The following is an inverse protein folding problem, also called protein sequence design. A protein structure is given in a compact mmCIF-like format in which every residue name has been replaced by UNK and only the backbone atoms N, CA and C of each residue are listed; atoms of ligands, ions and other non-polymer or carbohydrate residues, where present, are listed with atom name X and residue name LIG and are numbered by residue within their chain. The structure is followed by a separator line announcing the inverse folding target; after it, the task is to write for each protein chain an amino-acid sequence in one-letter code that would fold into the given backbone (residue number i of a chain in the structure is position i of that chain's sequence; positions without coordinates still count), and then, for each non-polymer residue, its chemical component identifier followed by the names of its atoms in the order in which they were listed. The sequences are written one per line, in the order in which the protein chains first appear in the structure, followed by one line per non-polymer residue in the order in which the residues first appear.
data_IF_309461963294
#
_entry.id   IF_309461963294
#
_cell.length_a   1.000
_cell.length_b   1.000
_cell.length_c   1.000
_cell.angle_alpha   90.00
_cell.angle_beta   90.00
_cell.angle_gamma   90.00
#
_symmetry.space_group_name_H-M   'P 1'
#
loop_
_entity.id
_entity.type
_entity.pdbx_description
1 polymer ?
#
# COMPACT_ATOMS: atom_id res chain seq x y z
N UNK A 1 -1.17 -24.59 29.30
CA UNK A 1 -1.99 -23.34 29.95
C UNK A 1 -3.45 -24.12 29.72
N UNK A 2 -3.90 -24.15 31.38
CA UNK A 2 -5.07 -25.26 31.81
C UNK A 2 -6.42 -24.25 30.85
N UNK A 3 -7.29 -25.01 30.30
CA UNK A 3 -8.72 -24.96 29.58
C UNK A 3 -9.25 -23.47 30.26
N UNK A 4 -9.17 -23.81 31.56
CA UNK A 4 -9.39 -22.48 32.81
C UNK A 4 -9.08 -21.03 32.24
N UNK A 5 -7.62 -21.19 32.11
CA UNK A 5 -6.97 -20.02 32.05
C UNK A 5 -7.36 -19.59 30.36
N UNK A 6 -7.36 -20.45 29.76
CA UNK A 6 -8.10 -19.80 28.12
C UNK A 6 -9.14 -18.83 28.06
N UNK A 7 -9.98 -19.56 29.16
CA UNK A 7 -11.52 -19.16 28.99
C UNK A 7 -11.03 -18.17 30.11
N UNK A 8 -10.76 -17.42 30.99
CA UNK A 8 -10.43 -16.39 32.12
C UNK A 8 -10.10 -15.38 30.98
N UNK A 9 -8.81 -15.69 30.16
CA UNK A 9 -8.55 -14.47 29.22
C UNK A 9 -9.36 -13.54 28.59
N UNK A 10 -10.11 -15.05 27.89
CA UNK A 10 -11.22 -14.41 26.70
C UNK A 10 -12.27 -13.73 27.12
N UNK A 11 -12.70 -14.06 28.21
CA UNK A 11 -14.06 -13.43 28.56
C UNK A 11 -13.21 -11.85 30.16
N UNK A 12 -12.28 -11.59 29.59
CA UNK A 12 -11.35 -10.77 30.72
C UNK A 12 -11.99 -10.84 32.21
N UNK A 13 -11.85 -12.40 33.00
CA UNK A 13 -12.29 -12.72 34.36
C UNK A 13 -10.88 -13.15 35.06
N UNK A 14 -10.81 -13.14 36.45
CA UNK A 14 -9.97 -13.86 36.99
C UNK A 14 -10.30 -14.90 37.55
N UNK A 15 -9.77 -16.10 37.92
CA UNK A 15 -9.96 -17.18 38.99
C UNK A 15 -9.96 -17.09 40.34
N UNK A 16 -10.76 -16.90 41.10
CA UNK A 16 -10.20 -16.30 42.57
C UNK A 16 -10.72 -17.05 43.38
N UNK A 17 -11.23 -18.57 43.30
CA UNK A 17 -10.72 -19.59 43.94
C UNK A 17 -11.02 -21.11 43.33
N UNK A 18 -10.10 -21.84 43.66
CA UNK A 18 -10.59 -23.72 43.06
C UNK A 18 -10.23 -24.75 44.29
N UNK A 19 -11.67 -25.06 44.53
CA UNK A 19 -11.29 -26.11 45.17
C UNK A 19 -11.69 -28.06 44.21
N UNK A 20 -12.00 -28.37 45.47
CA UNK A 20 -12.34 -30.03 44.41
C UNK A 20 -13.81 -30.15 43.94
N UNK A 21 -14.49 -29.00 44.61
CA UNK A 21 -16.16 -29.10 43.97
C UNK A 21 -16.58 -27.68 43.48
N UNK A 22 -15.87 -26.90 43.58
CA UNK A 22 -16.19 -25.66 42.97
C UNK A 22 -15.16 -24.55 42.31
N UNK A 23 -15.35 -23.55 41.49
CA UNK A 23 -14.67 -22.45 40.65
C UNK A 23 -15.10 -21.11 41.49
N UNK A 24 -14.60 -20.32 41.74
CA UNK A 24 -15.02 -18.87 42.34
C UNK A 24 -14.21 -17.54 40.77
N UNK A 25 -15.09 -17.35 39.87
CA UNK A 25 -15.02 -16.65 39.17
C UNK A 25 -14.73 -14.70 39.22
N UNK A 26 -14.11 -13.86 38.43
CA UNK A 26 -14.74 -12.72 39.10
C UNK A 26 -13.80 -11.63 37.96
N UNK A 27 -14.46 -10.73 37.41
CA UNK A 27 -14.55 -9.56 36.94
C UNK A 27 -15.17 -8.38 37.16
N UNK A 28 -14.75 -6.83 36.54
CA UNK A 28 -15.81 -5.66 36.62
C UNK A 28 -16.78 -5.65 36.14
N UNK A 29 -17.42 -6.48 34.71
CA UNK A 29 -18.65 -7.07 34.44
C UNK A 29 -19.55 -7.74 35.54
N UNK A 30 -20.90 -7.65 34.26
CA UNK A 30 -22.05 -8.87 34.91
C UNK A 30 -21.53 -10.36 34.40
N UNK A 31 -21.65 -10.99 35.22
CA UNK A 31 -21.02 -12.66 34.44
C UNK A 31 -22.21 -12.83 33.58
N UNK A 32 -21.49 -13.50 32.36
CA UNK A 32 -21.42 -14.09 30.58
C UNK A 32 -21.90 -15.33 31.41
N UNK A 33 -23.35 -15.50 31.18
CA UNK A 33 -23.94 -16.78 31.34
C UNK A 33 -23.02 -17.94 30.63
N UNK A 34 -22.86 -17.69 29.52
CA UNK A 34 -21.79 -18.86 28.65
C UNK A 34 -20.49 -18.94 29.50
N UNK A 35 -19.59 -18.17 30.30
CA UNK A 35 -18.41 -18.40 30.56
C UNK A 35 -18.66 -19.43 31.84
N UNK A 36 -19.78 -19.03 32.95
CA UNK A 36 -19.39 -20.31 33.67
C UNK A 36 -20.40 -21.52 33.43
N UNK A 37 -20.73 -21.66 32.08
CA UNK A 37 -21.62 -22.97 31.47
C UNK A 37 -20.32 -23.53 31.27
N UNK A 38 -19.34 -22.53 30.45
CA UNK A 38 -18.34 -23.35 29.81
C UNK A 38 -16.72 -23.80 30.77
N UNK A 39 -17.19 -22.73 31.72
CA UNK A 39 -16.06 -23.31 32.91
C UNK A 39 -16.52 -24.68 33.61
N UNK A 40 -18.09 -24.98 33.84
CA UNK A 40 -18.63 -26.08 34.39
C UNK A 40 -18.32 -27.60 33.45
N UNK A 41 -18.57 -27.21 31.93
CA UNK A 41 -18.31 -27.90 30.93
C UNK A 41 -16.71 -28.68 31.15
N UNK A 42 -15.67 -27.56 31.25
CA UNK A 42 -14.27 -27.88 30.86
C UNK A 42 -13.75 -28.52 32.41
N UNK A 43 -14.14 -28.53 33.67
CA UNK A 43 -13.54 -28.36 34.46
C UNK A 43 -14.46 -29.60 35.61
N UNK A 44 -15.95 -29.77 34.93
CA UNK A 44 -16.88 -30.51 36.07
C UNK A 44 -17.23 -29.95 37.33
N UNK A 45 -16.73 -28.88 37.85
CA UNK A 45 -16.69 -28.17 38.56
C UNK A 45 -18.07 -27.13 38.87
N UNK A 46 -18.49 -27.09 39.86
CA UNK A 46 -19.65 -25.64 39.94
C UNK A 46 -19.31 -24.34 39.60
N UNK A 47 -19.38 -23.38 39.14
CA UNK A 47 -18.77 -22.63 38.75
C UNK A 47 -19.82 -21.03 38.90
N UNK A 48 -18.85 -20.67 40.24
CA UNK A 48 -19.73 -18.94 40.63
C UNK A 48 -18.78 -17.59 39.93
N UNK A 49 -19.80 -16.73 40.27
CA UNK A 49 -19.19 -15.27 39.61
C UNK A 49 -18.99 -14.22 41.07
N UNK A 50 -18.43 -13.81 41.03
CA UNK A 50 -17.81 -12.59 42.31
C UNK A 50 -17.88 -11.12 41.42
N UNK A 51 -18.67 -10.21 41.39
CA UNK A 51 -18.27 -8.76 41.00
C UNK A 51 -16.82 -8.73 41.56
N UNK A 52 -15.66 -7.87 40.92
CA UNK A 52 -14.69 -6.97 41.50
C UNK A 52 -14.95 -5.79 41.61
N UNK A 53 -14.84 -5.28 42.85
CA UNK A 53 -14.39 -3.55 42.36
C UNK A 53 -12.89 -2.95 41.77
N UNK A 54 -13.36 -1.59 41.10
CA UNK A 54 -12.07 -1.57 40.74
C UNK A 54 -10.51 -1.30 41.13
N UNK A 55 -10.84 -1.27 42.78
CA UNK A 55 -9.36 -1.06 43.60
C UNK A 55 -8.94 -2.70 43.35
N UNK A 56 -10.12 -3.92 43.18
CA UNK A 56 -9.27 -4.71 43.05
C UNK A 56 -8.78 -5.66 41.85
N UNK A 57 -9.20 -4.77 41.18
CA UNK A 57 -8.24 -5.40 39.48
C UNK A 57 -7.28 -4.87 39.24
N UNK A 58 -6.89 -3.51 39.81
CA UNK A 58 -5.88 -2.88 39.79
C UNK A 58 -4.52 -3.46 40.28
N UNK A 59 -4.99 -4.27 41.68
CA UNK A 59 -3.59 -5.27 42.49
C UNK A 59 -3.20 -6.34 41.38
N UNK A 60 -3.51 -6.40 39.95
CA UNK A 60 -2.93 -7.65 38.65
C UNK A 60 -2.52 -6.87 37.98
N UNK A 61 -2.45 -5.87 37.67
CA UNK A 61 -1.83 -4.69 36.46
C UNK A 61 -0.32 -4.60 37.05
N UNK A 62 0.24 -4.54 38.60
CA UNK A 62 1.00 -4.29 39.07
C UNK A 62 2.31 -5.72 39.07
N UNK A 63 2.01 -6.31 37.97
CA UNK A 63 2.83 -7.63 37.88
C UNK A 63 3.68 -7.65 37.11
N UNK A 64 3.79 -6.61 36.21
CA UNK A 64 4.27 -6.09 34.89
C UNK A 64 4.95 -4.59 36.17
N UNK A 65 6.14 -4.44 35.79
CA UNK A 65 6.32 -3.16 36.50
C UNK A 65 6.01 -1.72 35.58
N UNK A 66 4.96 -1.33 36.57
CA UNK A 66 3.98 -0.38 36.49
C UNK A 66 4.93 0.93 36.09
N UNK A 67 6.60 1.20 36.51
CA UNK A 67 6.85 2.78 36.49
C UNK A 67 7.56 2.99 35.36
N UNK A 68 7.61 1.96 34.53
CA UNK A 68 8.96 2.12 33.11
C UNK A 68 8.23 1.81 31.75
N UNK A 69 6.37 1.22 31.62
CA UNK A 69 5.76 1.18 30.45
C UNK A 69 4.72 2.24 30.44
N UNK A 70 4.90 3.21 31.50
CA UNK A 70 4.01 4.79 31.24
C UNK A 70 4.87 5.46 30.44
N UNK A 71 6.12 5.27 29.96
CA UNK A 71 7.03 6.04 29.24
C UNK A 71 6.81 5.66 27.38
N UNK A 72 6.57 4.70 27.70
CA UNK A 72 6.58 3.49 25.99
C UNK A 72 5.17 4.16 25.44
N UNK A 73 4.37 4.20 26.09
CA UNK A 73 2.87 4.77 25.21
C UNK A 73 3.08 6.27 24.70
N UNK A 74 3.85 7.18 25.55
CA UNK A 74 3.68 8.80 25.09
C UNK A 74 4.64 8.82 23.82
N UNK A 75 6.08 7.91 23.89
CA UNK A 75 7.24 7.94 23.24
C UNK A 75 7.00 7.30 22.13
N UNK A 76 5.69 6.18 22.08
CA UNK A 76 5.24 5.83 20.39
C UNK A 76 4.55 6.98 20.24
N UNK A 77 3.54 7.35 20.65
CA UNK A 77 2.80 8.26 20.18
C UNK A 77 2.93 9.81 19.47
N UNK A 78 4.63 9.83 20.18
CA UNK A 78 4.99 10.93 19.97
C UNK A 78 6.03 10.96 18.52
N UNK A 79 6.34 9.53 18.44
CA UNK A 79 7.44 9.20 17.06
C UNK A 79 5.88 9.27 15.93
N UNK A 80 5.06 8.29 16.67
CA UNK A 80 4.01 8.21 15.06
C UNK A 80 3.46 9.68 14.72
N UNK A 81 3.53 10.83 15.84
CA UNK A 81 2.50 12.15 15.77
C UNK A 81 3.88 12.62 14.92
N UNK A 82 5.63 12.48 15.01
CA UNK A 82 6.50 13.16 14.09
C UNK A 82 6.26 12.24 12.70
N UNK A 83 6.53 11.51 12.38
CA UNK A 83 5.63 10.43 11.39
C UNK A 83 5.07 11.23 10.54
N UNK A 84 3.34 11.33 10.84
CA UNK A 84 2.27 12.16 10.66
C UNK A 84 3.00 13.79 10.18
N UNK A 85 3.25 14.10 10.84
CA UNK A 85 3.81 15.80 10.83
C UNK A 85 4.59 15.95 9.46
N UNK A 86 5.57 14.79 9.29
CA UNK A 86 6.69 14.99 8.20
C UNK A 86 6.14 14.44 7.16
N UNK A 87 4.73 14.08 7.06
CA UNK A 87 4.10 13.24 5.57
C UNK A 87 4.97 11.59 5.08
N UNK A 88 5.19 11.12 6.33
CA UNK A 88 5.65 9.70 5.86
C UNK A 88 5.10 8.42 5.24
N UNK A 89 4.92 7.79 4.35
CA UNK A 89 4.77 6.86 3.85
C UNK A 89 4.34 5.48 4.87
N UNK A 90 5.56 5.34 5.74
CA UNK A 90 6.38 4.35 6.35
C UNK A 90 7.08 4.36 6.96
N UNK A 91 6.93 3.61 8.29
CA UNK A 91 7.68 4.13 9.30
C UNK A 91 8.28 2.69 9.80
N UNK A 92 10.11 2.85 9.95
CA UNK A 92 10.78 1.87 9.81
C UNK A 92 11.67 1.72 10.99
N UNK A 93 11.25 0.29 12.13
CA UNK A 93 11.65 0.34 13.28
C UNK A 93 12.35 -0.96 13.16
N UNK A 94 14.21 -0.60 12.71
CA UNK A 94 15.20 -1.70 12.44
C UNK A 94 16.10 -2.41 13.74
N UNK A 95 15.90 -3.32 13.99
CA UNK A 95 17.10 -3.39 15.24
C UNK A 95 18.87 -3.77 14.67
N UNK A 96 19.59 -3.31 15.45
CA UNK A 96 20.87 -3.77 15.17
C UNK A 96 21.61 -4.51 16.58
N UNK A 97 22.52 -4.70 16.81
CA UNK A 97 23.16 -5.29 17.39
C UNK A 97 23.26 -4.69 18.71
N UNK A 98 23.85 -3.12 18.53
CA UNK A 98 23.42 -2.20 20.37
C UNK A 98 22.43 -1.59 20.34
N UNK A 99 21.61 -0.93 19.14
CA UNK A 99 20.40 -0.02 19.44
C UNK A 99 19.58 -0.68 18.38
N UNK A 100 18.45 0.08 18.36
CA UNK A 100 17.22 -0.01 17.61
C UNK A 100 17.00 1.36 16.52
N UNK A 101 16.76 1.56 15.30
CA UNK A 101 17.39 2.40 14.33
C UNK A 101 15.77 2.98 14.08
N UNK A 102 15.59 3.97 13.79
CA UNK A 102 14.11 4.65 13.36
C UNK A 102 14.13 5.17 11.51
N UNK A 103 13.88 4.87 11.22
CA UNK A 103 13.63 5.34 9.85
C UNK A 103 12.19 5.51 9.51
N UNK A 104 12.10 7.11 8.88
CA UNK A 104 10.53 7.72 8.16
C UNK A 104 11.07 7.56 6.49
N UNK A 105 10.01 6.80 5.70
CA UNK A 105 9.95 6.73 4.26
C UNK A 105 9.19 8.37 3.98
N UNK A 106 9.70 9.41 3.69
CA UNK A 106 9.62 10.57 3.08
C UNK A 106 9.29 10.50 1.53
N UNK A 107 8.34 11.04 0.82
CA UNK A 107 8.33 11.22 -0.62
C UNK A 107 9.29 10.20 -1.12
N UNK A 108 9.09 8.47 -0.83
CA UNK A 108 10.32 7.51 -1.12
C UNK A 108 10.88 7.26 -0.80
N UNK A 109 11.83 8.26 -0.27
CA UNK A 109 13.54 8.05 0.40
C UNK A 109 13.21 8.12 2.06
N UNK A 110 14.05 7.20 2.49
CA UNK A 110 14.22 7.02 3.60
C UNK A 110 15.09 7.63 4.70
N UNK A 111 15.08 8.30 5.78
CA UNK A 111 15.56 9.47 6.35
C UNK A 111 15.41 8.84 8.08
N UNK A 112 16.49 8.85 8.16
CA UNK A 112 16.87 8.50 9.93
C UNK A 112 16.31 9.53 10.33
N UNK A 113 15.57 9.04 11.40
CA UNK A 113 14.79 9.87 12.49
C UNK A 113 15.84 9.89 14.28
N UNK A 114 15.71 9.06 14.92
CA UNK A 114 16.22 8.67 15.85
C UNK A 114 16.60 7.16 16.25
N UNK A 115 17.58 7.37 17.20
CA UNK A 115 18.07 6.25 17.79
C UNK A 115 17.33 5.94 19.34
N UNK A 116 16.95 4.10 19.04
CA UNK A 116 16.45 3.61 20.80
C UNK A 116 17.92 2.67 21.28
N UNK A 117 17.87 2.55 22.57
CA UNK A 117 18.74 1.62 23.30
C UNK A 117 17.43 0.26 22.94
N UNK A 118 18.76 -0.95 22.94
CA UNK A 118 18.04 -2.39 22.42
C UNK A 118 16.58 -2.48 23.68
N UNK A 119 16.78 -2.30 24.46
CA UNK A 119 15.71 -2.26 25.60
C UNK A 119 14.26 -1.88 25.14
N UNK A 120 14.08 -0.24 25.10
CA UNK A 120 13.55 0.59 24.81
C UNK A 120 12.97 -0.14 23.45
N UNK A 121 13.86 -0.21 22.17
CA UNK A 121 13.35 -0.82 21.05
C UNK A 121 12.56 -1.66 21.21
N UNK A 122 12.85 -2.83 21.86
CA UNK A 122 11.99 -4.24 21.95
C UNK A 122 10.62 -3.57 22.67
N UNK A 123 10.72 -2.66 23.51
CA UNK A 123 9.33 -2.34 24.38
C UNK A 123 8.57 -1.62 22.97
N UNK A 124 9.02 -0.61 22.08
CA UNK A 124 7.84 0.06 21.33
C UNK A 124 7.69 -1.17 20.40
N UNK A 125 7.88 -2.29 19.69
CA UNK A 125 8.22 -3.25 19.14
C UNK A 125 7.22 -4.06 19.90
N UNK A 126 6.62 -4.80 20.87
CA UNK A 126 6.06 -5.27 21.60
C UNK A 126 4.57 -4.42 21.76
N UNK A 127 4.69 -3.25 21.98
CA UNK A 127 3.36 -2.08 22.38
C UNK A 127 2.91 -1.86 20.96
N UNK A 128 3.35 -1.78 19.63
CA UNK A 128 2.88 -2.01 18.19
C UNK A 128 2.38 -3.26 17.93
N UNK A 129 2.74 -4.66 18.43
CA UNK A 129 1.84 -6.41 18.59
C UNK A 129 0.99 -6.09 19.03
N UNK A 130 0.79 -5.76 20.39
CA UNK A 130 -0.15 -5.59 21.05
C UNK A 130 -1.55 -4.35 20.43
N UNK A 131 -1.42 -3.51 20.50
CA UNK A 131 -2.20 -2.67 19.35
C UNK A 131 -2.21 -3.12 18.14
N UNK A 132 -1.94 -3.87 16.93
CA UNK A 132 -2.11 -4.76 16.18
C UNK A 132 -2.90 -6.20 16.58
N UNK A 133 -2.90 -6.25 17.64
CA UNK A 133 -3.57 -7.84 17.81
C UNK A 133 -2.77 -8.98 17.49
N UNK A 134 -1.44 -8.84 17.73
CA UNK A 134 -0.26 -9.47 17.32
C UNK A 134 0.13 -10.68 18.18
N UNK A 135 0.73 -11.82 18.31
CA UNK A 135 1.20 -12.53 19.28
C UNK A 135 2.39 -12.11 19.89
N UNK A 136 2.73 -11.39 21.02
CA UNK A 136 3.72 -10.97 21.38
C UNK A 136 5.17 -12.40 21.93
N UNK A 137 4.45 -13.40 22.00
CA UNK A 137 5.38 -14.50 22.79
C UNK A 137 6.11 -15.25 21.20
N UNK A 138 5.39 -15.18 20.29
CA UNK A 138 6.01 -15.70 18.76
C UNK A 138 7.08 -14.60 18.30
N UNK A 139 7.99 -14.61 18.50
CA UNK A 139 9.26 -13.35 17.31
C UNK A 139 10.22 -14.23 15.92
N UNK A 140 9.49 -15.48 16.16
CA UNK A 140 10.32 -16.01 14.87
C UNK A 140 10.23 -16.46 13.81
N UNK A 141 8.16 -16.16 13.72
CA UNK A 141 7.62 -15.99 12.41
C UNK A 141 7.03 -14.52 12.50
N UNK A 142 6.98 -14.20 10.51
CA UNK A 142 6.70 -12.82 10.30
C UNK A 142 5.31 -12.84 10.95
N UNK A 143 4.85 -11.41 11.42
CA UNK A 143 3.64 -11.35 11.88
C UNK A 143 3.40 -9.79 10.88
N UNK A 144 1.39 -10.17 10.63
CA UNK A 144 0.92 -8.72 9.68
C UNK A 144 -0.06 -8.53 10.21
N UNK A 145 -0.16 -7.26 10.94
CA UNK A 145 -2.11 -6.44 11.39
C UNK A 145 -2.18 -5.00 11.23
N UNK A 146 -3.09 -4.72 11.67
CA UNK A 146 -3.34 -3.45 11.62
C UNK A 146 -3.32 -2.97 12.63
N UNK A 147 -3.91 -1.57 12.94
CA UNK A 147 -3.98 -0.68 14.01
C UNK A 147 -4.53 0.74 13.37
N UNK A 148 -5.25 1.06 14.30
CA UNK A 148 -6.03 2.52 14.20
C UNK A 148 -5.73 2.92 15.84
N UNK A 149 -5.06 4.22 15.78
CA UNK A 149 -4.52 4.67 16.82
C UNK A 149 -4.37 6.28 16.72
N UNK A 150 -5.83 6.91 18.13
CA UNK A 150 -5.92 7.69 18.17
C UNK A 150 -5.07 8.99 18.45
N UNK A 151 -4.26 10.08 17.83
CA UNK A 151 -3.31 11.05 17.96
C UNK A 151 -3.84 12.22 17.80
N UNK A 152 -3.98 12.38 18.48
CA UNK A 152 -4.50 14.17 18.73
C UNK A 152 -6.18 13.71 18.29
N UNK A 153 -6.58 14.90 17.58
CA UNK A 153 -7.81 15.08 16.63
C UNK A 153 -7.88 13.53 15.29
N UNK A 154 -6.87 13.12 15.13
CA UNK A 154 -6.40 12.03 14.09
C UNK A 154 -6.32 10.97 14.70
N UNK A 155 -7.24 9.73 13.87
CA UNK A 155 -7.56 8.59 14.03
C UNK A 155 -6.75 7.82 12.93
N UNK A 156 -5.29 8.01 12.50
CA UNK A 156 -4.68 7.27 11.19
C UNK A 156 -4.82 5.52 11.87
N UNK A 157 -5.27 5.10 10.42
CA UNK A 157 -4.92 3.31 10.33
C UNK A 157 -3.43 3.48 9.73
N UNK A 158 -2.61 2.31 10.16
CA UNK A 158 -1.96 1.75 9.88
C UNK A 158 -1.79 0.20 9.82
N UNK A 159 -1.49 -0.17 8.43
CA UNK A 159 -0.51 -1.68 8.60
C UNK A 159 0.58 -2.31 9.34
N UNK A 160 1.10 -2.71 10.11
CA UNK A 160 1.89 -3.62 10.62
C UNK A 160 2.69 -4.96 10.34
N UNK A 161 3.67 -4.92 10.10
CA UNK A 161 4.19 -6.40 9.35
C UNK A 161 5.67 -6.06 10.32
N UNK A 162 5.47 -7.36 11.13
CA UNK A 162 6.69 -7.68 11.91
C UNK A 162 7.50 -8.92 11.05
N UNK A 163 8.91 -8.49 11.35
CA UNK A 163 10.07 -9.59 10.68
C UNK A 163 11.27 -9.90 11.72
N UNK A 164 11.28 -11.35 11.88
CA UNK A 164 12.60 -11.87 12.85
C UNK A 164 13.77 -11.38 11.60
N UNK A 165 14.78 -10.80 12.47
CA UNK A 165 16.10 -10.16 12.09
C UNK A 165 17.08 -10.84 13.19
N UNK A 166 18.44 -10.94 12.70
CA UNK A 166 19.46 -11.59 13.69
C UNK A 166 19.43 -11.11 14.77
N UNK A 167 19.26 -9.29 14.95
CA UNK A 167 19.33 -8.43 16.37
C UNK A 167 18.54 -8.36 17.06
N UNK A 168 16.83 -9.03 16.69
CA UNK A 168 15.34 -8.97 17.22
C UNK A 168 14.48 -9.00 15.81
N UNK A 169 13.57 -8.17 16.64
CA UNK A 169 11.94 -8.19 15.14
C UNK A 169 12.29 -7.03 14.36
N UNK A 170 12.25 -6.42 13.56
CA UNK A 170 11.79 -5.37 12.46
C UNK A 170 10.68 -5.27 12.12
N UNK A 171 10.30 -3.61 12.41
CA UNK A 171 8.64 -3.78 12.22
C UNK A 171 8.43 -2.49 11.51
N UNK A 172 7.72 -2.71 10.51
CA UNK A 172 7.42 -1.38 9.66
C UNK A 172 5.78 -1.26 9.89
N UNK A 173 5.40 0.26 10.26
CA UNK A 173 4.10 0.56 10.05
C UNK A 173 4.04 1.31 8.59
N UNK A 174 3.25 0.60 7.62
CA UNK A 174 2.67 2.18 6.95
C UNK A 174 1.37 2.44 7.15
N UNK A 175 1.22 3.91 6.92
CA UNK A 175 0.37 4.65 7.31
C UNK A 175 -0.69 3.98 5.84
N UNK A 176 -1.99 3.88 6.35
CA UNK A 176 -3.36 3.50 5.41
C UNK A 176 -3.68 4.97 5.03
N UNK A 177 -3.49 5.29 3.87
CA UNK A 177 -3.41 7.32 3.40
C UNK A 177 -5.08 6.81 3.12
N UNK A 178 -5.58 7.68 4.36
CA UNK A 178 -6.89 8.23 4.03
C UNK A 178 -6.86 9.31 3.35
N UNK A 179 -5.69 10.16 3.12
CA UNK A 179 -5.59 11.12 2.39
C UNK A 179 -6.04 10.92 0.90
N UNK A 180 -6.66 11.91 0.01
CA UNK A 180 -7.49 12.22 -0.60
C UNK A 180 -6.57 11.20 -1.96
N UNK A 181 -6.86 10.25 -2.76
CA UNK A 181 -6.33 9.90 -3.69
C UNK A 181 -6.92 10.79 -4.75
N UNK A 182 -5.61 11.16 -5.50
CA UNK A 182 -6.57 12.25 -6.79
C UNK A 182 -7.66 11.97 -7.15
N UNK A 183 -8.47 13.37 -6.54
CA UNK A 183 -9.99 12.38 -7.07
C UNK A 183 -10.14 12.54 -8.62
N UNK A 184 -9.78 13.54 -9.11
CA UNK A 184 -9.79 13.42 -10.31
C UNK A 184 -8.20 13.36 -11.42
N UNK A 185 -8.41 13.06 -12.85
CA UNK A 185 -7.26 13.13 -13.95
C UNK A 185 -6.91 14.51 -13.68
N UNK A 186 -7.11 15.64 -13.30
CA UNK A 186 -6.82 16.61 -13.61
C UNK A 186 -6.08 16.77 -12.17
N UNK A 187 -5.40 16.35 -11.11
CA UNK A 187 -5.25 16.57 -10.34
C UNK A 187 -4.07 15.05 -10.57
N UNK A 188 -3.80 14.61 -11.31
CA UNK A 188 -2.39 13.30 -11.56
C UNK A 188 -1.05 14.07 -12.02
N UNK A 189 -1.32 15.79 -12.70
CA UNK A 189 0.33 16.03 -13.32
C UNK A 189 0.27 15.39 -14.54
N UNK A 190 -0.59 15.09 -15.23
CA UNK A 190 -0.47 14.90 -16.80
C UNK A 190 -0.54 15.96 -17.93
N UNK A 191 -0.04 16.57 -18.71
CA UNK A 191 0.06 16.72 -19.53
C UNK A 191 -1.47 17.48 -20.32
N UNK A 192 -2.26 18.42 -21.17
CA UNK A 192 -3.74 18.78 -21.47
C UNK A 192 -3.72 17.75 -22.41
N UNK A 193 -3.02 17.22 -23.32
CA UNK A 193 -2.83 16.22 -24.51
C UNK A 193 -3.34 15.06 -23.93
N UNK A 194 -2.03 14.46 -22.86
CA UNK A 194 -2.16 13.47 -22.03
C UNK A 194 -3.56 13.10 -20.84
N UNK A 195 -4.20 14.14 -20.63
CA UNK A 195 -5.14 13.95 -20.03
C UNK A 195 -6.44 13.57 -20.97
N UNK A 196 -6.04 14.16 -21.99
CA UNK A 196 -6.86 14.13 -23.49
C UNK A 196 -7.15 12.83 -24.01
N UNK A 197 -5.31 12.34 -24.34
CA UNK A 197 -5.94 10.84 -24.58
C UNK A 197 -6.29 9.87 -23.14
N UNK A 198 -5.98 9.57 -22.23
CA UNK A 198 -6.49 9.10 -21.44
C UNK A 198 -8.00 9.20 -21.25
N UNK A 199 -8.36 10.33 -21.35
CA UNK A 199 -9.91 10.14 -21.20
C UNK A 199 -11.03 9.83 -22.74
N UNK A 200 -10.33 10.06 -23.46
CA UNK A 200 -10.57 9.34 -24.66
C UNK A 200 -10.43 7.47 -24.66
N UNK A 201 -9.05 7.30 -23.94
CA UNK A 201 -9.14 6.03 -23.93
C UNK A 201 -10.51 4.54 -22.82
N UNK A 202 -10.56 5.81 -21.81
CA UNK A 202 -11.70 5.79 -21.15
C UNK A 202 -13.28 5.85 -21.18
N UNK A 203 -13.50 6.31 -22.30
CA UNK A 203 -14.60 6.75 -23.06
C UNK A 203 -14.51 5.43 -24.24
N UNK A 204 -13.83 4.50 -24.29
CA UNK A 204 -13.90 3.36 -25.21
C UNK A 204 -15.23 2.38 -24.14
N UNK A 205 -15.94 1.32 -25.16
CA UNK A 205 -16.93 0.48 -24.59
C UNK A 205 -16.00 -0.61 -24.34
N UNK A 206 -15.13 -1.32 -24.73
CA UNK A 206 -14.20 -2.51 -24.74
C UNK A 206 -12.42 -1.92 -24.78
N UNK A 207 -11.67 -2.66 -23.97
CA UNK A 207 -10.27 -2.50 -24.46
C UNK A 207 -9.97 -2.25 -23.41
N UNK A 208 -8.30 -2.62 -23.35
CA UNK A 208 -7.53 -2.76 -22.40
C UNK A 208 -6.53 -1.67 -22.21
N UNK A 209 -6.46 -1.03 -20.64
CA UNK A 209 -6.06 0.38 -20.08
C UNK A 209 -4.62 -0.24 -19.24
N UNK A 210 -3.69 -0.74 -19.62
CA UNK A 210 -2.90 -0.74 -19.00
C UNK A 210 -1.60 0.32 -18.04
N UNK A 211 -1.79 0.56 -16.32
CA UNK A 211 -0.88 1.42 -15.81
C UNK A 211 0.16 0.87 -15.51
N UNK A 212 1.59 1.17 -15.72
CA UNK A 212 3.07 0.16 -15.46
C UNK A 212 3.99 1.34 -15.05
N UNK A 213 4.82 0.69 -13.94
CA UNK A 213 5.96 0.85 -13.10
C UNK A 213 6.12 0.27 -11.96
N UNK A 214 6.90 0.44 -11.51
CA UNK A 214 7.73 -0.34 -10.11
C UNK A 214 6.41 0.45 -8.65
N UNK A 215 6.61 -0.76 -8.27
CA UNK A 215 6.05 -0.31 -6.62
C UNK A 215 6.24 1.10 -6.15
N UNK A 216 5.00 1.43 -6.02
CA UNK A 216 5.12 3.35 -5.39
C UNK A 216 5.46 4.56 -6.28
N UNK A 217 5.28 3.79 -7.74
CA UNK A 217 5.22 5.13 -8.62
C UNK A 217 3.78 5.64 -8.68
N UNK A 218 2.72 5.03 -7.99
CA UNK A 218 1.33 5.83 -7.67
C UNK A 218 0.64 5.07 -9.33
N UNK A 219 0.84 3.70 -9.49
CA UNK A 219 -0.68 3.30 -10.64
C UNK A 219 -2.18 3.12 -9.85
N UNK A 220 -1.71 2.24 -8.86
CA UNK A 220 -3.62 2.45 -8.23
C UNK A 220 -4.08 3.75 -7.95
N UNK A 221 -3.11 5.12 -7.47
CA UNK A 221 -3.79 6.61 -7.84
C UNK A 221 -4.15 7.09 -9.26
N UNK A 222 -3.67 6.16 -10.27
CA UNK A 222 -3.75 6.38 -11.61
C UNK A 222 -5.58 5.71 -12.06
N UNK A 223 -5.26 4.28 -11.93
CA UNK A 223 -6.41 3.48 -11.85
C UNK A 223 -7.58 4.47 -11.04
N UNK A 224 -7.84 4.26 -9.58
CA UNK A 224 -8.79 5.24 -8.93
C UNK A 224 -8.89 6.36 -9.61
N UNK A 225 -8.47 7.04 -10.27
CA UNK A 225 -9.04 8.12 -10.64
C UNK A 225 -9.40 8.31 -12.22
N UNK A 226 -8.98 7.48 -13.11
CA UNK A 226 -9.64 6.50 -13.51
C UNK A 226 -11.18 6.04 -13.82
N UNK A 227 -11.32 5.23 -12.83
CA UNK A 227 -12.47 4.37 -12.06
C UNK A 227 -13.34 5.73 -11.49
N UNK A 228 -13.06 6.60 -11.15
CA UNK A 228 -13.87 7.99 -10.43
C UNK A 228 -14.38 8.33 -11.62
N UNK A 229 -13.28 8.91 -12.39
CA UNK A 229 -14.07 9.31 -13.91
C UNK A 229 -15.13 8.44 -14.24
N UNK A 230 -15.32 6.77 -14.72
CA UNK A 230 -16.01 6.12 -15.55
C UNK A 230 -17.35 5.82 -14.27
N UNK A 231 -17.07 6.27 -13.08
CA UNK A 231 -18.15 6.16 -12.11
C UNK A 231 -19.47 6.91 -12.28
N UNK A 232 -20.09 7.10 -13.27
CA UNK A 232 -21.58 7.76 -13.66
C UNK A 232 -22.08 6.30 -13.17
N UNK A 233 -23.47 6.71 -12.58
CA UNK A 233 -24.25 5.67 -12.45
C UNK A 233 -24.99 4.50 -12.93
N UNK A 234 -24.33 4.86 -14.30
CA UNK A 234 -24.94 3.60 -15.83
C UNK A 234 -24.29 2.69 -15.44
N UNK A 235 -22.96 2.00 -15.37
CA UNK A 235 -22.32 1.36 -15.44
C UNK A 235 -21.68 0.58 -14.45
N UNK A 236 -21.64 -1.00 -14.18
CA UNK A 236 -21.40 -1.79 -13.40
C UNK A 236 -19.97 -1.88 -13.52
N UNK A 237 -19.13 -1.51 -11.95
CA UNK A 237 -17.94 -1.13 -12.16
C UNK A 237 -17.26 -2.32 -11.02
N UNK A 238 -16.75 -3.32 -11.69
CA UNK A 238 -15.88 -4.24 -10.74
C UNK A 238 -14.48 -4.31 -10.37
N UNK A 239 -13.86 -4.85 -9.60
CA UNK A 239 -12.23 -4.58 -9.56
C UNK A 239 -11.52 -6.21 -8.56
N UNK A 240 -11.29 -6.46 -8.92
CA UNK A 240 -10.01 -7.58 -7.61
C UNK A 240 -8.63 -6.87 -7.87
N UNK A 241 -8.33 -7.27 -6.15
CA UNK A 241 -7.40 -6.38 -5.69
C UNK A 241 -6.81 -6.71 -4.64
N UNK A 242 -5.33 -6.57 -4.45
CA UNK A 242 -4.29 -7.63 -3.46
C UNK A 242 -3.45 -7.01 -2.55
N UNK A 243 -4.45 -5.88 -1.45
CA UNK A 243 -5.38 -6.07 -1.13
C UNK A 243 -6.05 -4.50 -1.64
N UNK A 244 -7.23 -4.26 -1.05
CA UNK A 244 -8.30 -3.04 -1.32
C UNK A 244 -7.55 -1.80 -0.58
N UNK A 245 -7.25 -0.99 -1.30
CA UNK A 245 -6.40 0.47 -0.90
C UNK A 245 -7.04 1.37 -0.19
N UNK A 246 -7.98 1.48 -0.90
CA UNK A 246 -9.45 2.86 0.00
C UNK A 246 -10.89 2.31 -0.34
N UNK A 247 -11.99 2.26 -0.01
CA UNK A 247 -13.49 1.80 -0.29
C UNK A 247 -13.58 3.00 -1.49
N UNK A 248 -14.09 3.08 -2.48
CA UNK A 248 -14.81 3.46 -3.66
C UNK A 248 -15.89 3.03 -3.77
N UNK A 249 -17.02 4.52 -3.43
CA UNK A 249 -18.26 4.68 -4.06
C UNK A 249 -18.79 3.77 -4.77
N UNK A 250 -19.83 3.33 -4.82
CA UNK A 250 -20.73 2.55 -6.05
C UNK A 250 -19.64 2.10 -6.81
N UNK A 251 -18.17 1.18 -6.54
CA UNK A 251 -17.80 0.43 -6.75
C UNK A 251 -17.80 -0.89 -6.49
N UNK A 252 -17.98 -2.16 -6.94
CA UNK A 252 -17.88 -3.53 -6.33
C UNK A 252 -16.64 -3.75 -6.17
N UNK A 253 -16.15 -3.65 -5.32
CA UNK A 253 -14.50 -4.16 -5.04
C UNK A 253 -14.17 -5.55 -3.88
N UNK A 254 -13.54 -6.32 -5.00
CA UNK A 254 -13.62 -7.67 -4.51
C UNK A 254 -11.84 -7.47 -3.91
N UNK A 255 -11.80 -7.72 -2.54
CA UNK A 255 -10.19 -8.37 -2.17
C UNK A 255 -9.91 -9.61 -2.24
N UNK A 256 -8.44 -10.10 -2.63
CA UNK A 256 -7.87 -11.44 -2.73
C UNK A 256 -7.71 -11.81 -1.09
N UNK A 257 -8.27 -13.06 -0.84
CA UNK A 257 -8.56 -13.68 0.38
C UNK A 257 -7.80 -15.45 -0.07
N UNK A 258 -6.54 -15.34 0.24
CA UNK A 258 -6.01 -16.89 -0.47
C UNK A 258 -6.20 -17.97 0.54
N UNK A 259 -6.36 -17.95 1.64
CA UNK A 259 -7.06 -18.85 2.09
C UNK A 259 -8.46 -18.92 2.27
N UNK A 260 -9.04 -18.34 1.70
CA UNK A 260 -10.74 -18.65 1.35
C UNK A 260 -10.72 -19.04 -0.27
N UNK A 261 -9.78 -19.06 -0.61
CA UNK A 261 -10.01 -19.29 -2.24
C UNK A 261 -9.88 -18.64 -3.01
N UNK A 262 -10.16 -17.43 -2.64
CA UNK A 262 -10.49 -16.00 -3.32
C UNK A 262 -9.11 -15.58 -4.03
N UNK A 263 -8.40 -16.08 -5.12
CA UNK A 263 -7.25 -15.50 -5.98
C UNK A 263 -7.68 -14.69 -7.45
N UNK A 264 -7.00 -13.75 -8.13
CA UNK A 264 -6.98 -13.61 -9.10
C UNK A 264 -7.57 -14.32 -9.95
N UNK A 265 -7.17 -14.66 -10.85
CA UNK A 265 -7.62 -15.84 -11.59
C UNK A 265 -9.84 -16.65 -11.45
N UNK A 266 -9.73 -17.00 -10.28
CA UNK A 266 -10.97 -17.26 -9.85
C UNK A 266 -11.90 -16.15 -9.65
N UNK A 267 -11.42 -14.92 -9.05
CA UNK A 267 -12.33 -14.14 -8.79
C UNK A 267 -13.00 -13.32 -10.26
N UNK A 268 -11.82 -13.44 -11.14
CA UNK A 268 -12.01 -12.66 -12.61
C UNK A 268 -12.99 -13.55 -13.49
N UNK A 269 -13.16 -14.80 -13.14
CA UNK A 269 -13.79 -15.56 -14.23
C UNK A 269 -14.92 -15.50 -13.76
N UNK A 270 -15.16 -15.43 -12.30
CA UNK A 270 -16.84 -14.83 -11.43
C UNK A 270 -17.14 -13.26 -12.04
N UNK A 271 -16.22 -12.95 -12.10
CA UNK A 271 -16.76 -11.61 -12.39
C UNK A 271 -17.14 -11.24 -13.79
N UNK A 272 -16.93 -11.74 -14.20
CA UNK A 272 -17.37 -12.00 -16.22
C UNK A 272 -18.56 -12.89 -16.18
N UNK A 273 -19.03 -13.42 -15.00
CA UNK A 273 -20.74 -13.87 -15.02
C UNK A 273 -21.10 -12.41 -14.11
N UNK A 274 -21.26 -11.56 -13.95
CA UNK A 274 -21.50 -10.29 -12.91
C UNK A 274 -22.32 -9.42 -13.76
N UNK A 275 -22.18 -9.63 -14.99
CA UNK A 275 -22.44 -8.21 -16.06
C UNK A 275 -21.77 -7.29 -16.05
N UNK A 276 -20.69 -7.04 -15.93
CA UNK A 276 -19.31 -5.66 -15.85
C UNK A 276 -19.24 -5.42 -17.08
N UNK A 277 -20.05 -3.80 -16.61
CA UNK A 277 -19.08 -2.76 -18.10
C UNK A 277 -17.60 -2.93 -18.50
N UNK A 278 -17.09 -2.78 -16.47
CA UNK A 278 -16.12 -2.16 -16.23
C UNK A 278 -14.96 -3.19 -15.44
N UNK A 279 -13.61 -3.46 -16.03
CA UNK A 279 -13.31 -4.57 -15.00
C UNK A 279 -12.23 -4.04 -14.59
N UNK A 280 -11.34 -4.00 -13.41
CA UNK A 280 -10.31 -3.76 -12.62
C UNK A 280 -9.60 -4.69 -12.12
N UNK A 281 -8.13 -5.31 -12.34
CA UNK A 281 -7.51 -6.30 -11.94
C UNK A 281 -6.65 -5.33 -11.35
N UNK A 282 -6.48 -5.38 -9.99
CA UNK A 282 -5.44 -4.81 -9.39
C UNK A 282 -3.80 -5.23 -10.02
N UNK A 283 -3.22 -6.56 -10.06
CA UNK A 283 -2.29 -6.23 -11.18
C UNK A 283 -2.36 -7.81 -11.95
N UNK A 284 -1.37 -7.92 -13.09
CA UNK A 284 -1.42 -9.39 -14.01
C UNK A 284 0.00 -9.49 -13.29
N UNK A 285 0.02 -10.40 -12.92
CA UNK A 285 1.22 -11.69 -12.53
C UNK A 285 1.06 -12.53 -13.06
N UNK A 286 0.26 -13.08 -13.39
CA UNK A 286 0.49 -14.58 -14.17
C UNK A 286 -0.13 -14.62 -15.27
N UNK A 287 0.20 -15.81 -16.20
CA UNK A 287 -0.37 -16.20 -17.88
C UNK A 287 -1.98 -16.33 -17.69
N UNK A 288 -2.34 -17.11 -16.55
CA UNK A 288 -3.92 -17.48 -16.45
C UNK A 288 -4.44 -15.62 -16.65
N UNK A 289 -4.23 -15.33 -15.34
CA UNK A 289 -4.85 -13.83 -15.33
C UNK A 289 -4.42 -12.87 -16.25
N UNK A 290 -3.30 -12.90 -17.11
CA UNK A 290 -3.53 -12.18 -18.67
C UNK A 290 -4.33 -12.71 -19.23
N UNK A 291 -4.13 -13.75 -19.88
CA UNK A 291 -5.58 -14.39 -20.91
C UNK A 291 -6.77 -14.12 -20.51
N UNK A 292 -7.15 -13.86 -19.32
CA UNK A 292 -8.43 -13.44 -19.22
C UNK A 292 -8.92 -11.81 -19.19
N UNK A 293 -8.08 -11.35 -18.57
CA UNK A 293 -8.47 -10.20 -18.98
C UNK A 293 -8.04 -9.72 -20.49
N UNK A 294 -7.17 -9.86 -21.21
CA UNK A 294 -7.09 -9.59 -22.89
C UNK A 294 -8.49 -10.02 -23.38
N UNK A 295 -8.77 -11.49 -23.20
CA UNK A 295 -9.74 -11.95 -23.66
C UNK A 295 -11.31 -11.20 -23.47
N UNK A 296 -11.66 -10.53 -21.96
CA UNK A 296 -12.31 -9.76 -21.34
C UNK A 296 -12.52 -8.50 -22.20
N UNK A 297 -11.30 -7.87 -22.28
CA UNK A 297 -11.26 -7.04 -23.33
C UNK A 297 -11.52 -6.74 -24.55
N UNK A 298 -11.54 -8.04 -25.32
CA UNK A 298 -11.75 -8.12 -26.50
C UNK A 298 -13.30 -8.46 -26.73
N UNK A 299 -13.94 -9.49 -25.53
CA UNK A 299 -15.02 -9.84 -25.23
C UNK A 299 -15.93 -8.87 -24.91
N UNK A 300 -15.84 -7.29 -25.35
CA UNK A 300 -17.03 -6.22 -24.78
C UNK A 300 -16.97 -5.58 -23.27
N UNK A 301 -15.56 -6.23 -22.95
CA UNK A 301 -14.87 -4.97 -21.24
C UNK A 301 -14.17 -3.67 -21.39
N UNK A 302 -14.41 -2.90 -21.23
CA UNK A 302 -13.21 -2.09 -20.27
C UNK A 302 -12.67 -2.57 -19.25
N UNK A 303 -11.46 -3.24 -19.69
CA UNK A 303 -10.13 -3.94 -18.57
C UNK A 303 -9.30 -2.88 -18.39
N UNK A 304 -9.08 -2.27 -17.14
CA UNK A 304 -7.80 -1.46 -16.67
C UNK A 304 -6.78 -2.27 -15.29
N UNK A 305 -6.02 -2.32 -15.85
CA UNK A 305 -5.12 -3.07 -15.06
C UNK A 305 -3.48 -2.91 -14.65
N UNK A 306 -2.75 -3.03 -13.60
CA UNK A 306 -1.43 -2.49 -13.47
C UNK A 306 -0.65 -3.74 -14.07
N UNK A 307 0.86 -3.57 -14.37
CA UNK A 307 2.07 -4.53 -14.53
C UNK A 307 3.29 -3.84 -13.89
N UNK A 308 4.17 -4.46 -13.55
CA UNK A 308 5.16 -3.71 -13.06
C UNK A 308 6.86 -3.55 -14.28
N UNK A 309 7.10 -2.74 -15.45
CA UNK A 309 7.60 -2.79 -15.95
C UNK A 309 8.24 -1.25 -16.38
N UNK A 310 9.39 -1.15 -16.57
CA UNK A 310 10.18 0.09 -16.45
C UNK A 310 9.70 1.12 -17.86
N UNK A 311 8.75 0.91 -18.96
CA UNK A 311 7.97 1.51 -20.37
C UNK A 311 7.36 1.22 -20.53
N UNK A 312 6.30 1.52 -21.75
CA UNK A 312 5.30 1.18 -21.61
C UNK A 312 5.53 0.07 -22.66
N UNK A 313 6.81 0.19 -23.72
CA UNK A 313 6.96 -1.04 -24.64
C UNK A 313 7.32 -2.06 -23.88
N UNK A 314 8.14 -1.96 -22.85
CA UNK A 314 8.32 -3.57 -21.93
C UNK A 314 7.42 -3.82 -21.34
N UNK A 315 5.95 -2.90 -21.70
CA UNK A 315 5.18 -3.96 -20.72
C UNK A 315 4.35 -4.57 -21.87
N UNK A 316 4.78 -4.78 -23.24
CA UNK A 316 3.89 -4.97 -24.60
C UNK A 316 4.81 -6.53 -24.18
N UNK A 317 6.23 -6.58 -24.74
CA UNK A 317 7.14 -7.93 -24.21
C UNK A 317 6.70 -8.18 -22.67
N UNK A 318 6.19 -7.79 -21.70
CA UNK A 318 5.86 -8.87 -20.74
C UNK A 318 4.86 -9.48 -20.70
N UNK A 319 3.60 -9.10 -21.64
CA UNK A 319 2.41 -9.62 -22.20
C UNK A 319 2.63 -10.91 -22.56
N UNK A 320 3.32 -10.84 -24.05
CA UNK A 320 4.09 -11.70 -24.67
C UNK A 320 4.81 -13.12 -24.22
N UNK A 321 5.83 -12.98 -23.28
CA UNK A 321 5.95 -13.50 -22.20
C UNK A 321 5.67 -14.22 -21.23
N UNK A 322 4.37 -13.48 -20.73
CA UNK A 322 3.30 -14.17 -20.20
C UNK A 322 2.39 -14.79 -20.94
N UNK A 323 2.82 -15.44 -22.00
CA UNK A 323 1.67 -16.48 -23.03
C UNK A 323 0.47 -15.67 -24.40
N UNK A 324 0.41 -14.48 -23.82
CA UNK A 324 -0.23 -13.36 -24.59
C UNK A 324 0.36 -13.29 -26.33
N UNK A 325 -0.71 -13.73 -27.37
CA UNK A 325 -0.46 -13.93 -28.41
C UNK A 325 0.04 -12.63 -29.55
N UNK A 326 0.72 -12.19 -29.84
CA UNK A 326 0.63 -10.71 -30.74
C UNK A 326 -0.49 -9.91 -31.02
N UNK A 327 -1.14 -10.65 -31.43
CA UNK A 327 -2.54 -10.08 -32.39
C UNK A 327 -3.39 -10.13 -31.44
N UNK A 328 -4.09 -10.89 -30.28
CA UNK A 328 -4.85 -10.71 -29.35
C UNK A 328 -4.14 -9.42 -28.50
N UNK A 329 -2.90 -9.47 -28.57
CA UNK A 329 -2.80 -7.53 -27.61
C UNK A 329 -2.81 -6.34 -28.79
N UNK A 330 -2.49 -6.69 -30.21
CA UNK A 330 -2.55 -5.71 -30.90
C UNK A 330 -4.07 -5.18 -31.26
N UNK A 331 -5.16 -6.14 -30.62
CA UNK A 331 -6.28 -6.32 -31.49
C UNK A 331 -6.93 -5.29 -29.64
N UNK A 332 -6.76 -6.08 -28.70
CA UNK A 332 -7.37 -5.39 -27.21
C UNK A 332 -7.06 -4.45 -26.60
N UNK A 333 -5.95 -3.86 -27.08
CA UNK A 333 -4.61 -2.93 -26.33
C UNK A 333 -5.96 -1.27 -26.74
N UNK A 334 -5.56 -0.44 -25.78
CA UNK A 334 -6.06 0.99 -25.83
C UNK A 334 -5.05 2.01 -25.85
N UNK A 335 -4.05 1.47 -24.56
CA UNK A 335 -3.35 2.10 -24.17
C UNK A 335 -2.67 1.82 -22.78
N UNK A 336 -1.40 2.43 -22.61
CA UNK A 336 -0.46 1.76 -22.51
C UNK A 336 0.01 3.12 -21.22
N UNK A 337 0.18 3.42 -20.04
CA UNK A 337 0.75 4.48 -19.31
C UNK A 337 1.74 3.88 -18.55
N UNK A 338 2.99 4.32 -18.65
CA UNK A 338 4.15 3.82 -17.76
C UNK A 338 4.45 5.23 -16.79
N UNK A 339 4.63 5.03 -15.72
CA UNK A 339 4.39 5.88 -14.64
C UNK A 339 6.04 6.28 -13.71
N UNK A 340 6.34 6.96 -13.31
CA UNK A 340 7.40 7.39 -12.74
C UNK A 340 6.92 8.19 -10.94
N UNK A 341 7.36 8.54 -10.13
CA UNK A 341 7.70 9.83 -9.27
C UNK A 341 8.29 10.30 -8.85
N UNK A 342 8.81 11.44 -9.42
CA UNK A 342 9.94 12.16 -8.72
C UNK A 342 9.84 13.17 -7.58
N UNK A 343 10.74 13.38 -6.72
CA UNK A 343 10.38 14.46 -5.62
C UNK A 343 10.67 15.47 -6.15
N UNK A 344 9.86 16.18 -5.78
CA UNK A 344 9.41 17.94 -6.19
C UNK A 344 10.78 18.67 -5.52
N UNK A 345 11.11 19.76 -5.93
CA UNK A 345 12.04 20.69 -5.70
C UNK A 345 11.46 21.62 -4.49
N UNK A 346 12.23 21.30 -3.42
CA UNK A 346 11.49 22.91 -1.89
C UNK A 346 11.39 24.37 -3.08
N UNK A 347 10.32 24.90 -2.91
CA UNK A 347 10.47 25.83 -3.04
C UNK A 347 10.50 27.12 -2.33
N UNK A 348 11.02 26.84 -1.12
CA UNK A 348 11.65 27.45 -0.47
C UNK A 348 13.26 28.13 -0.40
N UNK A 349 13.64 26.69 -0.33
CA UNK A 349 15.08 26.48 -0.40
C UNK A 349 15.86 25.64 -2.01
N UNK A 350 15.18 25.71 -3.23
CA UNK A 350 15.87 25.43 -4.17
C UNK A 350 16.77 26.70 -4.66
N UNK A 351 18.01 26.11 -5.18
CA UNK A 351 18.81 27.04 -5.53
C UNK A 351 19.26 26.61 -7.11
N UNK A 352 19.38 27.74 -7.77
CA UNK A 352 20.63 27.34 -9.33
C UNK A 352 21.90 26.82 -9.44
N UNK A 353 22.12 25.86 -9.93
CA UNK A 353 23.36 25.37 -10.05
C UNK A 353 24.36 26.36 -10.88
N UNK A 354 25.40 26.88 -9.68
CA UNK A 354 26.47 27.87 -10.07
C UNK A 354 27.25 27.27 -11.67
N UNK A 355 27.59 27.42 -12.36
CA UNK A 355 28.28 27.26 -13.54
C UNK A 355 27.94 25.64 -14.31
N UNK A 356 26.40 25.74 -13.61
CA UNK A 356 25.87 24.53 -14.72
C UNK A 356 25.70 24.83 -16.04
N UNK A 357 26.19 23.73 -17.13
CA UNK A 357 26.03 23.87 -18.49
C UNK A 357 24.44 24.02 -19.25
N UNK A 358 23.88 23.61 -18.72
CA UNK A 358 22.55 23.46 -18.48
C UNK A 358 21.40 24.05 -17.36
N UNK A 359 20.20 24.84 -17.84
CA UNK A 359 19.50 25.02 -16.55
C UNK A 359 19.49 23.90 -15.19
N UNK A 360 19.94 24.06 -14.52
CA UNK A 360 19.81 22.93 -12.98
C UNK A 360 19.58 23.51 -12.36
N UNK A 361 19.36 22.78 -10.99
CA UNK A 361 18.90 23.45 -9.68
C UNK A 361 18.82 22.14 -8.83
N UNK A 362 19.57 22.72 -7.59
CA UNK A 362 20.31 21.66 -6.41
C UNK A 362 18.92 21.85 -5.07
N UNK A 363 18.72 20.74 -4.83
CA UNK A 363 18.37 20.78 -3.24
C UNK A 363 18.96 21.48 -2.43
N UNK A 364 18.84 22.74 -1.60
CA UNK A 364 18.90 23.24 -0.14
C UNK A 364 18.25 22.39 0.75
N UNK A 365 18.67 23.33 2.03
CA UNK A 365 18.28 22.56 3.54
C UNK A 365 17.44 23.63 3.95
N UNK A 366 15.79 23.46 4.48
CA UNK A 366 15.32 24.07 5.14
C UNK A 366 14.03 23.58 6.37
N UNK A 367 13.34 24.13 6.93
CA UNK A 367 12.31 23.64 8.08
C UNK A 367 11.04 23.04 7.40
N UNK A 368 10.63 23.63 6.29
CA UNK A 368 9.65 23.23 5.62
C UNK A 368 9.58 21.90 4.56
N UNK A 369 10.60 21.19 4.52
CA UNK A 369 11.21 20.52 3.53
C UNK A 369 11.74 19.02 4.55
N UNK A 370 12.49 17.92 3.54
CA UNK A 370 13.36 16.80 3.58
C UNK A 370 14.29 16.92 2.63
N UNK A 371 15.71 16.74 2.87
CA UNK A 371 16.73 16.55 2.14
C UNK A 371 16.08 17.62 0.78
N UNK A 372 15.94 18.60 0.82
CA UNK A 372 15.65 19.70 -0.13
C UNK A 372 14.27 19.47 -1.07
N UNK A 373 13.53 18.91 -0.52
CA UNK A 373 12.34 17.76 -1.67
C UNK A 373 10.65 18.21 -0.40
N UNK A 374 9.76 18.10 -0.76
CA UNK A 374 8.91 18.32 -0.33
C UNK A 374 7.65 18.08 -1.44
N UNK A 375 6.74 17.06 -1.35
CA UNK A 375 6.25 15.97 -2.37
C UNK A 375 6.81 15.21 -3.08
N UNK A 376 5.78 14.91 -4.01
CA UNK A 376 6.08 14.05 -5.53
C UNK A 376 5.15 14.46 -6.68
N UNK A 377 5.86 14.45 -7.71
CA UNK A 377 4.90 14.32 -8.87
C UNK A 377 5.71 13.49 -9.90
N UNK A 378 4.14 13.02 -10.83
CA UNK A 378 4.15 11.75 -11.55
C UNK A 378 4.82 12.17 -13.42
N UNK A 379 5.52 11.41 -13.44
CA UNK A 379 5.98 11.48 -14.91
C UNK A 379 5.03 10.57 -15.50
N UNK A 380 4.68 10.72 -16.74
CA UNK A 380 3.91 9.86 -17.50
C UNK A 380 4.98 9.77 -19.01
N UNK A 381 4.83 8.59 -19.50
CA UNK A 381 4.80 8.13 -21.04
C UNK A 381 3.64 7.43 -21.68
N UNK A 382 2.97 7.55 -22.20
CA UNK A 382 1.26 7.22 -22.70
C UNK A 382 1.87 6.81 -24.25
N UNK A 383 1.74 5.30 -24.43
CA UNK A 383 1.87 4.75 -25.86
C UNK A 383 -0.12 4.49 -25.72
N UNK A 384 -0.11 5.05 -27.25
CA UNK A 384 -1.31 4.36 -27.91
C UNK A 384 -1.12 3.87 -28.73
N UNK A 385 -1.71 2.56 -29.14
CA UNK A 385 -1.59 1.64 -29.98
C UNK A 385 -2.60 2.17 -31.85
N UNK A 386 -1.62 3.03 -32.61
CA UNK A 386 -1.75 3.55 -33.76
C UNK A 386 -2.00 2.75 -34.98
N UNK A 387 -2.51 2.33 -36.12
CA UNK A 387 -2.32 1.28 -37.07
C UNK A 387 -1.32 0.73 -37.29
N UNK A 388 -0.06 1.37 -37.42
CA UNK A 388 1.35 1.03 -37.63
C UNK A 388 1.85 0.42 -36.76
N UNK A 389 1.92 0.75 -35.63
CA UNK A 389 2.57 0.27 -34.20
C UNK A 389 1.75 -0.83 -33.97
N UNK A 390 0.06 -1.52 -34.20
CA UNK A 390 -0.39 -2.62 -34.39
C UNK A 390 -0.16 -3.75 -35.58
N UNK A 391 0.43 -3.37 -36.38
CA UNK A 391 0.96 -3.72 -37.39
C UNK A 391 2.27 -4.34 -37.18
N UNK A 392 3.01 -3.33 -36.55
CA UNK A 392 4.17 -3.79 -35.83
C UNK A 392 4.44 -5.09 -34.77
N UNK A 393 3.44 -4.89 -34.01
CA UNK A 393 2.94 -5.91 -32.98
C UNK A 393 2.65 -6.91 -33.59
N UNK A 394 1.65 -6.93 -34.48
CA UNK A 394 1.68 -8.47 -34.66
C UNK A 394 2.59 -8.94 -35.52
N UNK A 395 3.33 -8.35 -36.27
CA UNK A 395 4.97 -9.02 -36.80
C UNK A 395 5.90 -9.43 -35.35
N UNK A 396 5.53 -8.88 -34.45
CA UNK A 396 6.54 -9.39 -33.35
C UNK A 396 7.52 -8.78 -33.38
N UNK A 397 7.70 -6.98 -34.03
CA UNK A 397 8.66 -6.13 -33.47
C UNK A 397 9.22 -6.57 -31.87
N UNK A 398 10.41 -5.92 -31.92
CA UNK A 398 11.54 -5.65 -30.53
C UNK A 398 10.90 -4.93 -30.03
N UNK A 399 10.82 -4.46 -28.49
CA UNK A 399 11.14 -3.32 -28.17
C UNK A 399 11.14 -1.91 -28.19
N UNK A 400 12.25 -1.97 -29.03
CA UNK A 400 13.33 -1.25 -29.59
C UNK A 400 12.59 -0.59 -30.75
N UNK A 401 12.04 -1.33 -31.62
CA UNK A 401 11.63 -0.62 -32.84
C UNK A 401 10.16 -0.29 -32.48
N UNK A 402 9.44 -1.01 -31.69
CA UNK A 402 7.94 -0.35 -31.02
C UNK A 402 7.98 1.20 -30.20
N UNK A 403 9.44 1.43 -29.42
CA UNK A 403 9.77 2.26 -28.99
C UNK A 403 10.59 3.84 -29.92
N UNK A 404 10.82 3.40 -31.27
CA UNK A 404 11.10 4.26 -32.22
C UNK A 404 9.74 4.92 -32.41
N UNK A 405 8.91 3.62 -33.31
CA UNK A 405 7.45 3.75 -34.03
C UNK A 405 6.75 4.30 -33.13
N UNK A 406 6.54 4.72 -31.72
CA UNK A 406 5.95 5.61 -30.79
C UNK A 406 6.17 6.58 -30.58
N UNK A 407 7.94 6.65 -30.88
CA UNK A 407 8.10 8.01 -30.47
C UNK A 407 8.02 9.26 -31.56
N UNK A 408 8.30 8.72 -33.07
CA UNK A 408 7.90 9.15 -34.29
C UNK A 408 6.50 9.55 -34.39
N UNK A 409 5.88 8.30 -33.64
CA UNK A 409 3.95 9.31 -33.48
C UNK A 409 3.81 9.88 -32.28
N UNK A 410 4.76 10.67 -31.35
CA UNK A 410 4.52 11.62 -31.11
C UNK A 410 4.14 11.32 -29.63
N UNK A 411 4.51 9.93 -28.78
CA UNK A 411 4.92 9.24 -27.53
C UNK A 411 5.80 10.27 -27.22
N UNK A 412 5.75 10.82 -25.99
CA UNK A 412 7.03 11.47 -25.09
C UNK A 412 7.58 10.64 -24.16
N UNK A 413 8.57 10.27 -23.93
CA UNK A 413 9.24 9.14 -23.25
C UNK A 413 9.24 9.89 -21.86
N UNK A 414 9.83 9.18 -20.82
CA UNK A 414 9.66 9.38 -19.61
C UNK A 414 11.06 10.65 -19.45
N UNK A 415 12.33 9.96 -19.51
CA UNK A 415 13.21 10.75 -19.45
C UNK A 415 13.08 12.42 -20.29
N UNK A 416 12.70 12.28 -21.64
CA UNK A 416 12.16 13.51 -21.97
C UNK A 416 11.83 14.62 -20.98
N UNK A 417 10.24 13.89 -20.37
CA UNK A 417 9.62 14.84 -19.53
C UNK A 417 10.36 15.33 -18.19
N UNK A 418 11.24 14.39 -17.71
CA UNK A 418 12.15 14.61 -16.35
C UNK A 418 13.14 15.20 -16.69
N UNK A 419 13.67 15.50 -17.73
CA UNK A 419 14.86 16.75 -18.19
C UNK A 419 13.88 17.94 -18.42
N UNK A 420 13.22 18.20 -18.74
CA UNK A 420 12.14 19.30 -18.90
C UNK A 420 12.12 20.13 -17.73
N UNK A 421 11.46 18.65 -16.41
CA UNK A 421 11.09 19.56 -15.09
C UNK A 421 12.28 19.55 -14.28
N UNK A 422 13.35 19.35 -14.45
CA UNK A 422 14.70 19.29 -14.04
C UNK A 422 15.13 20.82 -14.59
N UNK A 423 15.24 21.18 -15.69
CA UNK A 423 15.32 22.49 -16.37
C UNK A 423 14.96 23.46 -15.37
N UNK A 424 13.35 23.64 -15.30
CA UNK A 424 12.04 24.38 -14.69
C UNK A 424 12.67 24.21 -13.64
N UNK A 425 13.13 23.26 -12.77
CA UNK A 425 13.59 23.62 -11.62
C UNK A 425 12.59 22.64 -10.10
N UNK A 426 11.39 22.24 -10.86
CA UNK A 426 10.31 21.35 -10.26
C UNK A 426 10.91 20.21 -9.87
N UNK A 427 12.12 19.44 -10.88
CA UNK A 427 12.72 18.66 -9.68
C UNK A 427 14.27 18.62 -10.28
N UNK A 428 15.59 17.73 -9.58
CA UNK A 428 16.70 17.58 -9.40
C UNK A 428 17.30 16.87 -10.89
N UNK A 429 18.44 17.19 -11.58
CA UNK A 429 19.00 16.33 -12.03
C UNK A 429 19.58 14.83 -11.49
N UNK A 430 20.20 15.02 -9.83
CA UNK A 430 20.04 13.45 -9.16
C UNK A 430 18.71 13.06 -8.65
N UNK A 431 17.89 13.46 -8.82
CA UNK A 431 16.73 12.99 -8.79
C UNK A 431 16.17 12.47 -9.91
N UNK A 432 16.18 12.79 -11.27
CA UNK A 432 16.02 12.49 -12.54
C UNK A 432 16.96 10.74 -12.53
N UNK A 433 18.26 11.15 -11.96
CA UNK A 433 19.06 9.82 -12.35
C UNK A 433 18.63 8.65 -11.34
N UNK A 434 17.88 8.90 -10.09
CA UNK A 434 17.71 7.93 -9.08
C UNK A 434 16.43 7.49 -9.81
N UNK A 435 16.17 7.52 -9.99
CA UNK A 435 14.34 7.41 -10.82
C UNK A 435 14.55 6.63 -12.04
N UNK A 436 14.85 7.27 -12.50
CA UNK A 436 14.99 6.67 -14.20
C UNK A 436 16.49 5.73 -14.70
N UNK A 437 17.48 6.19 -13.66
CA UNK A 437 18.26 5.71 -13.97
C UNK A 437 20.05 6.55 -14.52
N UNK A 438 20.90 5.78 -14.83
CA UNK A 438 21.98 6.53 -15.01
C UNK A 438 21.88 6.54 -17.38
N UNK A 439 21.06 5.95 -17.54
CA UNK A 439 20.86 6.40 -18.87
C UNK A 439 19.89 7.49 -19.57
N UNK A 440 19.43 8.35 -17.89
CA UNK A 440 18.65 9.03 -17.78
C UNK A 440 18.47 10.65 -18.83
#
# INVERSE_FOLDING_TARGET
MSDLQRLCRRYRCRLLHQDRHSIIVGGLNEAPAALLEAIRFATGLDAQWRPLSRRQSEEEETLYPATEDSQTAPQLEQLLLHALRRRASDIHLEPQETRGHVRLRIDGVLHPLTDYPTLQFTRLVTRLKVLAGLDIAERRLPQDGQLRIPLGEQTPSFRLSTLPTLHGEKAVLRQVSTRETPRSLARLGLSPTQRQTLAQALAQPQGLILVTGPTGSGKTATLYAGLRRLNAQTLNICSVEDPIETPLDNINQTAIAPRAGLQFATVLRALLRQDPDVIMIGEIRDETTAHIAVNAAQTGHLVLSTLHTNSATQSLTRLLQLGIAPYLLADSLLLVIAQRLVRRLCRHCRQREPGATRPSWLPGECAHCSGGYRGRRALFELLTPTPTLRQAMRSGADSARLQQLAEAQGMIPLHTTAHRLAEQGKTSWGEVLRVLGPQA
#
